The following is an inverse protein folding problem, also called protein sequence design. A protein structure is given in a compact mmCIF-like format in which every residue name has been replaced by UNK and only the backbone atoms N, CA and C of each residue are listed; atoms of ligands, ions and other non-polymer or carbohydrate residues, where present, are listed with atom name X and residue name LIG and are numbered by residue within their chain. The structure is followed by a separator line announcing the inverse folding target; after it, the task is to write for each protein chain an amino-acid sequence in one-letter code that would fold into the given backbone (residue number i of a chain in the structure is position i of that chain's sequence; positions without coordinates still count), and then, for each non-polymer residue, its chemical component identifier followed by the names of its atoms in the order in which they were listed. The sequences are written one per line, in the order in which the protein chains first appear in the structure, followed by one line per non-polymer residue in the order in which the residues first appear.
data_IF_736109092633
#
_entry.id   IF_736109092633
#
_cell.length_a   1.000
_cell.length_b   1.000
_cell.length_c   1.000
_cell.angle_alpha   90.00
_cell.angle_beta   90.00
_cell.angle_gamma   90.00
#
_symmetry.space_group_name_H-M   'P 1'
#
loop_
_entity.id
_entity.type
_entity.pdbx_description
1 polymer ?
#
# COMPACT_ATOMS: atom_id res chain seq x y z
N UNK A 1 -3.26 25.52 0.27
CA UNK A 1 -2.62 27.34 0.14
C UNK A 1 -2.66 27.41 2.06
N UNK A 2 -2.09 28.42 1.75
CA UNK A 2 -0.95 28.73 3.61
C UNK A 2 -1.68 29.52 4.05
N UNK A 3 -1.73 29.33 5.51
CA UNK A 3 -2.30 30.91 6.09
C UNK A 3 -1.29 30.87 7.01
N UNK A 4 -1.08 32.48 7.29
CA UNK A 4 0.02 32.96 7.93
C UNK A 4 -0.68 34.50 8.91
N UNK A 5 0.43 34.79 9.40
CA UNK A 5 0.54 36.18 10.05
C UNK A 5 1.88 36.69 10.55
N UNK A 6 2.12 37.63 11.04
CA UNK A 6 3.43 38.03 11.41
C UNK A 6 4.39 37.06 12.22
N UNK A 7 3.92 36.37 12.93
CA UNK A 7 4.71 35.18 14.16
C UNK A 7 5.00 33.99 12.70
N UNK A 8 4.60 34.07 11.64
CA UNK A 8 4.84 32.71 10.76
C UNK A 8 3.57 31.77 10.38
N UNK A 9 3.94 30.56 10.07
CA UNK A 9 2.91 29.58 9.49
C UNK A 9 1.52 29.14 10.63
N UNK A 10 0.44 29.86 10.17
CA UNK A 10 -0.83 29.52 11.26
C UNK A 10 -1.11 28.31 10.89
N UNK A 11 -1.19 27.92 9.58
CA UNK A 11 -2.04 26.80 8.93
C UNK A 11 -1.29 26.60 7.34
N UNK A 12 -1.79 25.34 7.32
CA UNK A 12 -1.82 24.80 5.86
C UNK A 12 -3.41 24.33 5.06
N UNK A 13 -4.14 25.00 4.20
CA UNK A 13 -5.24 24.00 4.10
C UNK A 13 -6.27 24.23 4.72
N UNK A 14 -7.48 23.90 5.25
CA UNK A 14 -8.03 23.29 4.29
C UNK A 14 -8.10 23.27 2.66
N UNK A 15 -8.08 25.06 2.35
CA UNK A 15 -8.55 25.58 1.17
C UNK A 15 -7.19 24.95 0.34
N UNK A 16 -7.12 24.77 -1.01
CA UNK A 16 -6.57 24.40 -2.38
C UNK A 16 -6.46 25.97 -2.78
N UNK A 17 -5.31 25.87 -3.84
CA UNK A 17 -5.44 27.35 -4.71
C UNK A 17 -6.42 27.09 -6.08
N UNK A 18 -6.87 26.04 -6.46
CA UNK A 18 -8.27 26.02 -7.43
C UNK A 18 -9.13 26.00 -7.16
N UNK A 19 -9.58 26.25 -5.61
CA UNK A 19 -10.36 26.26 -4.77
C UNK A 19 -10.71 28.18 -4.96
N UNK A 20 -9.42 28.82 -4.60
CA UNK A 20 -9.15 29.93 -4.55
C UNK A 20 -9.16 30.66 -5.92
N UNK A 21 -9.21 29.92 -6.95
CA UNK A 21 -9.33 30.78 -8.39
C UNK A 21 -7.66 31.04 -8.67
N UNK A 22 -6.71 31.01 -7.88
CA UNK A 22 -5.01 30.92 -7.96
C UNK A 22 -4.60 29.93 -8.43
N UNK A 23 -3.24 30.21 -9.03
CA UNK A 23 -2.00 29.83 -9.13
C UNK A 23 -0.99 29.10 -8.23
N UNK A 24 -0.33 28.40 -8.59
CA UNK A 24 0.83 28.09 -7.66
C UNK A 24 1.79 28.81 -8.07
N UNK A 25 2.70 29.26 -7.28
CA UNK A 25 3.67 30.29 -7.58
C UNK A 25 4.83 29.57 -8.06
N UNK A 26 5.24 28.23 -7.80
CA UNK A 26 6.02 27.03 -8.16
C UNK A 26 6.01 27.08 -9.70
N UNK A 27 4.78 27.59 -10.08
CA UNK A 27 4.59 27.11 -11.70
C UNK A 27 4.58 28.06 -12.61
N UNK A 28 4.45 29.41 -11.68
CA UNK A 28 4.67 30.14 -12.28
C UNK A 28 6.00 30.59 -13.24
N UNK A 29 6.21 31.36 -14.44
CA UNK A 29 7.62 31.80 -15.03
C UNK A 29 8.44 32.67 -14.06
N UNK A 30 9.57 33.09 -13.80
CA UNK A 30 10.21 33.73 -12.85
C UNK A 30 10.04 34.97 -12.88
N UNK A 31 10.55 35.08 -14.73
CA UNK A 31 10.15 36.79 -15.14
C UNK A 31 8.57 37.51 -14.75
N UNK A 32 7.73 36.33 -14.25
CA UNK A 32 6.06 37.04 -13.93
C UNK A 32 6.40 37.90 -12.87
N UNK A 33 6.92 36.82 -11.73
CA UNK A 33 6.63 37.29 -10.52
C UNK A 33 8.18 38.35 -10.11
N UNK A 34 7.49 39.96 -10.27
CA UNK A 34 8.08 40.84 -10.17
C UNK A 34 7.20 41.48 -9.39
N UNK A 35 7.92 42.25 -8.29
CA UNK A 35 8.31 42.88 -6.94
C UNK A 35 6.84 42.20 -5.87
N UNK A 36 6.40 40.66 -5.52
CA UNK A 36 5.94 40.41 -4.81
C UNK A 36 5.49 40.83 -3.67
N UNK A 37 4.48 41.00 -3.40
CA UNK A 37 3.85 41.79 -2.37
C UNK A 37 2.77 40.81 -1.63
N UNK A 38 2.54 40.01 0.06
CA UNK A 38 1.84 39.50 0.09
C UNK A 38 0.79 40.30 0.60
N UNK A 39 -0.49 39.76 0.27
CA UNK A 39 -1.99 39.73 0.91
C UNK A 39 -2.64 38.87 1.33
N UNK A 40 -3.40 39.08 2.20
CA UNK A 40 -4.37 38.30 3.09
C UNK A 40 -5.96 38.49 2.95
N UNK A 41 -6.67 37.35 2.61
CA UNK A 41 -7.67 36.99 1.86
C UNK A 41 -8.39 35.69 2.42
N UNK A 42 -10.11 36.06 2.24
CA UNK A 42 -11.15 35.22 2.22
C UNK A 42 -11.27 33.85 1.09
N UNK A 43 -10.59 33.10 0.74
CA UNK A 43 -11.06 32.21 -0.38
C UNK A 43 -12.39 32.00 -1.01
N UNK A 44 -13.23 32.23 0.25
CA UNK A 44 -14.52 31.82 0.23
C UNK A 44 -15.10 32.44 1.37
N UNK A 45 -16.49 33.07 1.38
CA UNK A 45 -17.54 33.43 2.29
C UNK A 45 -17.43 32.20 3.64
N UNK A 46 -17.04 32.72 4.45
CA UNK A 46 -17.03 32.17 5.75
C UNK A 46 -15.04 31.59 6.05
N UNK A 47 -14.74 31.88 5.17
CA UNK A 47 -12.98 31.28 5.23
C UNK A 47 -12.51 32.50 6.10
N UNK A 48 -11.54 31.81 7.36
CA UNK A 48 -10.25 32.96 7.50
C UNK A 48 -9.99 33.82 6.71
N UNK A 49 -9.76 35.15 7.44
CA UNK A 49 -9.19 36.44 6.37
C UNK A 49 -7.32 36.01 6.69
N UNK A 50 -6.99 35.08 6.67
CA UNK A 50 -5.06 34.63 7.15
C UNK A 50 -5.25 34.20 6.36
N UNK A 51 -5.60 33.52 4.69
CA UNK A 51 -5.33 33.18 3.63
C UNK A 51 -4.08 33.77 2.72
N UNK A 52 -2.86 33.77 2.14
CA UNK A 52 -1.72 33.49 1.91
C UNK A 52 -1.88 33.89 0.24
N UNK A 53 -2.20 35.05 -0.53
CA UNK A 53 -2.21 35.43 -1.76
C UNK A 53 -0.65 36.16 -2.25
N UNK A 54 -0.09 36.25 -3.00
CA UNK A 54 1.16 36.52 -3.69
C UNK A 54 0.53 37.61 -4.85
N UNK A 55 0.74 38.81 -4.82
CA UNK A 55 0.22 40.05 -5.88
C UNK A 55 1.49 40.51 -6.35
N UNK A 56 1.50 40.37 -7.82
CA UNK A 56 2.86 40.59 -8.72
C UNK A 56 2.09 42.74 -8.95
N UNK A 57 3.41 43.14 -9.50
CA UNK A 57 3.36 44.63 -9.91
C UNK A 57 2.65 45.35 -10.78
N UNK A 58 1.89 44.19 -11.80
CA UNK A 58 0.97 44.25 -12.40
C UNK A 58 -0.23 44.00 -12.41
N UNK A 59 -0.76 43.36 -11.06
CA UNK A 59 -2.14 42.75 -10.71
C UNK A 59 -1.83 41.48 -10.53
N UNK A 60 -1.59 40.64 -11.18
CA UNK A 60 -1.35 39.21 -11.52
C UNK A 60 -1.47 38.16 -10.03
N UNK A 61 -2.22 37.64 -10.17
CA UNK A 61 -2.41 37.12 -8.65
C UNK A 61 -1.92 35.35 -8.39
N UNK A 62 -0.91 34.76 -7.21
CA UNK A 62 -0.73 33.64 -7.29
C UNK A 62 -0.54 33.18 -5.62
N UNK A 63 -0.57 32.02 -5.34
CA UNK A 63 -0.78 31.60 -3.90
C UNK A 63 0.60 30.39 -3.56
N UNK A 64 1.21 31.00 -2.54
CA UNK A 64 2.41 30.03 -1.96
C UNK A 64 1.34 28.82 -1.54
N UNK A 65 2.30 27.36 -1.71
CA UNK A 65 1.48 25.70 -2.08
C UNK A 65 2.96 24.88 -0.93
N UNK A 66 2.44 24.39 -0.39
CA UNK A 66 3.66 22.72 -0.08
C UNK A 66 4.47 22.33 -1.16
N UNK A 67 4.02 22.39 -2.31
CA UNK A 67 4.52 22.11 -3.32
C UNK A 67 5.68 23.20 -3.40
N UNK A 68 5.53 24.64 -3.22
CA UNK A 68 6.43 25.36 -3.39
C UNK A 68 7.32 25.82 -2.55
N UNK A 69 6.98 25.10 -1.45
CA UNK A 69 8.01 24.78 -0.03
C UNK A 69 9.25 23.73 -0.14
N UNK A 70 8.42 22.60 -0.49
CA UNK A 70 8.90 21.35 -0.93
C UNK A 70 9.76 21.18 -2.37
N UNK A 71 10.11 22.19 -3.06
CA UNK A 71 10.73 22.52 -4.12
C UNK A 71 11.73 23.39 -3.82
N UNK A 72 11.48 24.81 -3.07
CA UNK A 72 12.16 25.31 -2.87
C UNK A 72 13.31 24.67 -1.49
N UNK A 73 13.02 23.59 -0.47
CA UNK A 73 13.69 22.69 0.06
C UNK A 73 14.53 21.47 -0.40
N UNK A 74 14.25 21.50 -1.27
CA UNK A 74 15.38 20.50 -2.47
C UNK A 74 14.76 19.22 -2.34
N UNK A 75 13.33 18.62 -1.95
CA UNK A 75 12.59 17.58 -1.87
C UNK A 75 12.14 17.09 -2.98
N UNK A 76 11.31 18.22 -4.25
CA UNK A 76 11.27 17.70 -5.14
C UNK A 76 12.09 17.30 -6.50
N UNK A 77 12.82 16.39 -7.27
CA UNK A 77 13.38 16.34 -8.42
C UNK A 77 12.90 16.53 -9.52
N UNK A 78 13.86 16.47 -10.77
CA UNK A 78 13.28 17.09 -11.97
C UNK A 78 12.72 16.10 -12.69
N UNK A 79 12.67 14.46 -11.88
CA UNK A 79 11.52 13.43 -12.60
C UNK A 79 10.59 13.67 -12.13
N UNK A 80 10.05 14.16 -10.92
CA UNK A 80 9.24 14.11 -10.17
C UNK A 80 7.89 15.38 -10.91
N UNK A 81 6.54 15.04 -11.06
CA UNK A 81 5.68 15.40 -11.88
C UNK A 81 5.23 17.02 -10.92
N UNK A 82 5.96 17.23 -10.10
CA UNK A 82 5.37 18.12 -9.14
C UNK A 82 6.88 19.18 -8.84
N UNK A 83 7.71 18.85 -9.95
CA UNK A 83 9.19 19.80 -10.17
C UNK A 83 8.52 21.33 -10.49
N UNK A 84 8.90 22.05 -10.13
CA UNK A 84 8.69 23.47 -10.54
C UNK A 84 9.70 24.89 -10.80
N UNK A 85 9.05 25.54 -11.15
CA UNK A 85 10.71 26.76 -11.01
C UNK A 85 10.40 26.92 -9.41
N UNK A 86 11.62 26.70 -8.76
CA UNK A 86 12.87 26.94 -7.77
C UNK A 86 12.48 28.51 -7.38
N UNK A 87 13.21 29.25 -8.45
CA UNK A 87 13.62 30.61 -8.23
C UNK A 87 12.10 31.23 -8.50
N UNK A 88 11.10 31.09 -8.84
CA UNK A 88 9.89 31.38 -9.02
C UNK A 88 9.22 31.53 -7.37
N UNK A 89 9.27 30.23 -6.61
CA UNK A 89 8.88 29.88 -5.32
C UNK A 89 9.67 30.57 -4.42
N UNK A 90 10.71 30.65 -4.96
CA UNK A 90 12.07 31.75 -3.69
C UNK A 90 11.53 33.01 -3.95
N UNK A 91 10.82 33.48 -4.46
CA UNK A 91 10.48 35.15 -4.97
C UNK A 91 9.39 35.13 -4.36
N UNK A 92 8.45 34.35 -4.33
CA UNK A 92 7.07 34.37 -3.64
C UNK A 92 7.12 34.11 -2.19
N UNK A 93 7.90 32.99 -1.78
CA UNK A 93 7.74 32.94 -0.48
C UNK A 93 8.91 34.10 0.28
N UNK A 94 9.75 34.34 -0.45
CA UNK A 94 10.51 35.92 0.40
C UNK A 94 9.39 36.64 0.61
N UNK A 95 8.82 36.93 -0.64
CA UNK A 95 7.84 38.06 0.27
C UNK A 95 6.80 37.77 1.64
N UNK A 96 6.65 36.45 1.85
CA UNK A 96 6.09 36.14 3.20
C UNK A 96 7.21 35.98 4.31
N UNK A 97 8.41 35.82 3.96
CA UNK A 97 9.67 35.42 4.58
C UNK A 97 9.99 36.85 5.57
N UNK A 98 10.13 37.98 4.48
CA UNK A 98 10.36 39.35 4.86
C UNK A 98 8.89 39.85 5.53
N UNK A 99 7.95 39.71 5.56
CA UNK A 99 6.36 39.98 6.02
C UNK A 99 6.78 39.26 7.55
N UNK A 100 7.12 38.04 7.58
CA UNK A 100 7.23 37.68 8.88
C UNK A 100 8.71 37.94 9.42
N UNK A 101 9.18 38.22 8.96
CA UNK A 101 10.81 38.86 9.48
C UNK A 101 12.27 37.80 10.02
N UNK A 102 11.51 36.78 8.37
CA UNK A 102 12.30 35.08 9.09
C UNK A 102 12.67 35.03 7.32
N UNK A 103 13.97 33.71 7.13
CA UNK A 103 14.45 33.54 6.01
C UNK A 103 13.48 32.58 5.47
N UNK A 104 13.56 32.55 3.91
CA UNK A 104 12.18 31.61 2.71
C UNK A 104 12.71 30.10 3.32
N UNK A 105 13.71 29.71 4.02
CA UNK A 105 14.31 28.24 4.72
C UNK A 105 13.26 28.12 5.48
N UNK A 106 13.14 28.83 6.73
CA UNK A 106 12.07 28.83 7.88
C UNK A 106 10.93 28.94 7.62
N UNK A 107 10.39 30.11 6.63
CA UNK A 107 8.81 29.29 6.15
C UNK A 107 8.46 27.81 5.43
N UNK A 108 9.26 27.19 4.42
CA UNK A 108 9.58 26.64 3.92
C UNK A 108 9.25 25.14 4.88
N UNK A 109 9.97 25.41 5.73
CA UNK A 109 9.83 24.75 6.99
C UNK A 109 8.49 24.56 7.86
N UNK A 110 8.29 25.85 8.37
CA UNK A 110 7.02 25.87 8.90
C UNK A 110 5.62 25.25 7.98
N UNK A 111 5.83 25.42 6.65
CA UNK A 111 4.79 24.79 5.73
C UNK A 111 4.95 23.52 6.05
N UNK A 112 6.01 22.86 5.50
CA UNK A 112 6.26 21.74 5.42
C UNK A 112 5.77 20.58 6.63
N UNK A 113 5.98 21.25 7.56
CA UNK A 113 5.69 20.76 9.35
C UNK A 113 4.67 20.49 10.01
N UNK A 114 3.52 21.75 9.37
CA UNK A 114 2.30 22.15 9.37
C UNK A 114 1.48 21.10 8.63
N UNK A 115 2.22 21.20 7.35
CA UNK A 115 1.32 19.79 6.40
C UNK A 115 1.50 18.49 7.06
N UNK A 116 2.77 17.68 7.61
CA UNK A 116 3.33 17.02 8.36
C UNK A 116 2.10 16.45 9.47
N UNK A 117 2.03 17.56 10.35
CA UNK A 117 1.02 17.24 11.77
C UNK A 117 0.00 16.98 11.03
N UNK A 118 -1.27 17.17 9.93
CA UNK A 118 -2.27 17.09 9.94
C UNK A 118 -1.97 15.54 8.93
N UNK A 119 -1.06 14.90 8.31
CA UNK A 119 -1.35 13.51 8.08
C UNK A 119 -0.67 12.64 8.62
N UNK A 120 -0.13 12.79 9.96
CA UNK A 120 0.64 12.29 10.73
C UNK A 120 0.33 11.03 11.35
N UNK A 121 -0.98 11.43 12.70
CA UNK A 121 -2.08 10.63 13.05
C UNK A 121 -2.46 9.65 11.99
N UNK A 122 -3.18 10.01 10.88
CA UNK A 122 -4.08 9.38 9.85
C UNK A 122 -3.10 8.28 9.10
N UNK A 123 -1.94 8.26 9.00
CA UNK A 123 -1.03 7.20 9.17
C UNK A 123 -0.85 6.38 10.30
N UNK A 124 -0.40 7.15 10.97
CA UNK A 124 -0.31 6.32 12.06
C UNK A 124 -1.32 4.96 13.20
N UNK A 125 -2.50 5.65 12.96
CA UNK A 125 -3.81 4.96 12.74
C UNK A 125 -4.11 4.27 12.38
N UNK A 126 -3.62 4.03 10.79
CA UNK A 126 -3.96 3.12 9.85
C UNK A 126 -2.89 2.47 10.34
N UNK A 127 -1.39 2.82 10.58
CA UNK A 127 -0.80 0.99 11.01
C UNK A 127 -0.64 0.53 12.09
N UNK A 128 -1.47 1.00 12.85
CA UNK A 128 -1.69 0.61 14.17
C UNK A 128 -2.89 -0.54 14.37
N UNK A 129 -3.98 0.20 12.99
CA UNK A 129 -5.03 -0.74 12.89
C UNK A 129 -4.78 -1.81 11.86
N UNK A 130 -3.85 -1.94 11.09
CA UNK A 130 -3.68 -2.85 10.71
C UNK A 130 -2.08 -3.83 11.07
N UNK A 131 -1.82 -3.51 12.38
CA UNK A 131 -0.90 -3.96 13.14
C UNK A 131 0.53 -4.16 12.83
N UNK A 132 0.29 -2.80 11.52
CA UNK A 132 1.84 -3.08 11.00
C UNK A 132 3.28 -2.13 11.80
N UNK A 133 4.22 -2.95 11.76
CA UNK A 133 5.60 -2.28 12.53
C UNK A 133 5.98 -1.64 12.11
N UNK A 134 6.68 -0.60 12.36
CA UNK A 134 7.27 0.61 12.16
C UNK A 134 8.41 0.43 10.80
N UNK A 135 9.37 -1.11 11.02
CA UNK A 135 10.08 -1.44 9.74
C UNK A 135 9.65 -1.88 8.67
N UNK A 136 8.08 -2.56 8.63
CA UNK A 136 7.65 -2.75 7.50
C UNK A 136 6.39 -1.66 6.46
N UNK A 137 6.75 -0.57 7.59
CA UNK A 137 6.10 0.47 6.78
C UNK A 137 6.98 0.84 5.52
N UNK A 138 6.15 1.02 4.72
CA UNK A 138 6.89 1.26 2.89
C UNK A 138 5.47 2.41 2.42
N UNK A 139 6.09 3.97 2.22
CA UNK A 139 4.89 4.65 1.70
C UNK A 139 5.13 5.24 0.19
N UNK A 140 3.91 4.58 -0.50
CA UNK A 140 3.88 4.96 -1.83
C UNK A 140 3.24 6.18 -2.33
N UNK A 141 3.67 7.43 -2.79
CA UNK A 141 3.29 8.35 -2.88
C UNK A 141 2.66 8.32 -4.67
N UNK A 142 1.01 8.64 -4.90
CA UNK A 142 0.55 8.90 -5.83
C UNK A 142 0.21 10.14 -6.28
N UNK A 143 -0.39 10.41 -7.27
CA UNK A 143 -0.81 11.77 -7.75
C UNK A 143 0.18 12.80 -7.89
N UNK A 144 0.15 13.83 -8.92
CA UNK A 144 1.15 14.43 -9.22
C UNK A 144 1.58 15.44 -8.36
N UNK A 145 0.65 15.78 -7.36
CA UNK A 145 1.43 16.53 -5.84
C UNK A 145 2.76 15.70 -5.39
N UNK A 146 2.15 14.11 -5.69
CA UNK A 146 2.97 13.23 -4.24
C UNK A 146 4.11 13.53 -3.80
N UNK A 147 5.36 13.70 -4.75
CA UNK A 147 6.52 14.32 -4.32
C UNK A 147 6.64 15.09 -3.22
N UNK A 148 6.14 16.53 -3.22
CA UNK A 148 6.17 17.28 -2.39
C UNK A 148 5.45 17.38 -1.16
N UNK A 149 4.96 16.13 -0.37
CA UNK A 149 5.17 16.00 1.02
C UNK A 149 5.85 14.53 1.56
N UNK A 150 5.74 13.45 0.44
CA UNK A 150 5.92 12.22 1.15
C UNK A 150 7.41 11.90 1.20
N UNK A 151 8.75 12.83 0.54
CA UNK A 151 9.78 12.85 1.17
C UNK A 151 10.07 13.24 2.29
N UNK A 152 9.53 14.23 2.51
CA UNK A 152 9.28 14.91 3.74
C UNK A 152 8.50 14.18 4.78
N UNK A 153 8.04 13.52 4.37
CA UNK A 153 7.13 12.42 5.58
C UNK A 153 7.76 10.94 5.57
N UNK A 154 8.48 10.60 5.03
CA UNK A 154 9.19 9.75 4.99
C UNK A 154 10.38 9.49 5.70
N UNK A 155 11.32 10.97 5.21
CA UNK A 155 12.54 11.42 5.86
C UNK A 155 12.00 11.29 7.37
N UNK A 156 11.02 12.38 7.75
CA UNK A 156 10.78 12.46 9.48
C UNK A 156 9.95 11.28 10.15
N UNK A 157 9.91 9.84 9.39
CA UNK A 157 9.36 9.16 10.20
C UNK A 157 10.73 8.30 10.39
N UNK A 158 11.15 8.11 9.07
CA UNK A 158 12.46 7.28 8.92
C UNK A 158 11.97 5.96 8.32
N UNK A 159 10.81 6.28 7.54
CA UNK A 159 10.46 4.58 6.76
C UNK A 159 10.66 4.78 5.30
N UNK A 160 10.35 3.89 4.47
CA UNK A 160 11.00 3.85 3.06
C UNK A 160 9.59 4.60 2.04
N UNK A 161 9.80 5.14 1.48
CA UNK A 161 8.89 5.53 0.14
C UNK A 161 9.11 5.07 -1.14
N UNK A 162 8.39 4.91 -2.12
CA UNK A 162 8.17 4.95 -3.63
C UNK A 162 7.54 5.59 -4.15
N UNK A 163 7.67 6.34 -5.52
CA UNK A 163 6.53 7.03 -6.35
C UNK A 163 6.92 6.10 -7.73
N UNK A 164 5.80 5.62 -8.05
CA UNK A 164 5.85 5.02 -9.39
C UNK A 164 6.13 5.66 -10.67
N UNK A 165 6.51 4.93 -11.57
CA UNK A 165 6.01 5.88 -12.67
C UNK A 165 4.50 6.30 -13.07
N UNK A 166 4.22 7.05 -13.55
CA UNK A 166 3.00 7.70 -14.26
C UNK A 166 1.82 8.21 -12.85
N UNK A 167 2.49 7.86 -11.43
CA UNK A 167 1.68 7.96 -10.15
C UNK A 167 0.82 9.26 -10.94
N UNK A 168 1.09 10.35 -11.66
CA UNK A 168 0.10 11.59 -12.02
C UNK A 168 -1.17 10.98 -11.97
N UNK A 169 -1.14 9.95 -13.01
CA UNK A 169 -2.44 9.33 -13.53
C UNK A 169 -2.59 7.85 -12.97
N UNK A 170 -2.42 7.89 -12.11
CA UNK A 170 -2.80 6.17 -10.86
C UNK A 170 -3.94 5.76 -11.27
N UNK A 171 -4.99 7.27 -11.32
CA UNK A 171 -6.36 6.80 -11.07
C UNK A 171 -6.94 6.37 -12.20
N UNK A 172 -6.42 6.84 -13.54
CA UNK A 172 -6.66 6.57 -14.76
C UNK A 172 -6.57 4.51 -14.81
N UNK A 173 -4.85 4.56 -14.58
CA UNK A 173 -4.60 2.88 -14.41
C UNK A 173 -5.43 2.23 -13.68
N UNK A 174 -5.40 2.57 -12.53
CA UNK A 174 -6.43 1.69 -11.88
C UNK A 174 -7.78 1.73 -11.85
N UNK A 175 -8.54 2.35 -12.32
CA UNK A 175 -9.51 1.93 -13.50
C UNK A 175 -9.54 0.97 -14.30
N UNK A 176 -8.72 1.45 -15.49
CA UNK A 176 -7.99 0.59 -16.43
C UNK A 176 -7.73 -1.08 -15.95
N UNK A 177 -7.18 -1.13 -14.84
CA UNK A 177 -6.75 -2.35 -14.61
C UNK A 177 -8.10 -2.83 -13.52
N UNK A 178 -8.65 -2.09 -12.72
CA UNK A 178 -9.71 -2.39 -12.08
C UNK A 178 -10.18 -3.97 -12.34
N UNK A 179 -9.98 -4.90 -11.30
CA UNK A 179 -10.73 -6.56 -11.56
C UNK A 179 -12.18 -5.97 -11.49
N UNK A 180 -13.32 -7.06 -12.38
CA UNK A 180 -14.32 -7.64 -12.18
C UNK A 180 -14.34 -7.90 -10.91
N UNK A 181 -15.27 -7.66 -10.05
CA UNK A 181 -15.52 -8.52 -8.36
C UNK A 181 -17.07 -8.51 -8.39
N UNK A 182 -17.23 -9.39 -8.26
CA UNK A 182 -18.90 -10.14 -8.03
C UNK A 182 -19.06 -10.82 -6.22
N UNK A 183 -20.02 -10.48 -5.49
CA UNK A 183 -20.57 -10.73 -4.57
C UNK A 183 -21.57 -11.52 -4.30
N UNK A 184 -21.98 -12.75 -3.87
CA UNK A 184 -23.29 -13.32 -3.36
C UNK A 184 -23.39 -14.17 -2.10
N UNK A 185 -23.79 -12.87 -1.51
CA UNK A 185 -23.75 -13.56 0.06
C UNK A 185 -25.47 -14.16 0.12
N UNK A 186 -25.68 -15.37 1.24
CA UNK A 186 -26.43 -15.81 1.93
C UNK A 186 -26.59 -16.12 3.35
N UNK A 187 -27.65 -16.58 3.73
CA UNK A 187 -27.90 -16.96 5.14
C UNK A 187 -28.23 -18.06 4.74
N UNK A 188 -27.45 -19.19 5.45
CA UNK A 188 -27.07 -20.47 5.19
C UNK A 188 -26.67 -20.96 6.73
N UNK A 189 -27.72 -21.52 7.88
CA UNK A 189 -27.91 -22.41 8.64
C UNK A 189 -26.73 -23.77 8.38
N UNK A 190 -25.95 -24.00 8.73
CA UNK A 190 -25.16 -24.93 8.99
C UNK A 190 -24.89 -25.50 7.56
N UNK A 191 -23.75 -24.74 6.46
CA UNK A 191 -24.04 -24.51 5.16
C UNK A 191 -23.05 -26.43 4.50
N UNK A 192 -23.73 -27.04 3.29
CA UNK A 192 -23.41 -28.25 3.04
C UNK A 192 -22.54 -27.55 1.89
N UNK A 193 -21.62 -28.51 1.41
CA UNK A 193 -20.66 -28.69 0.26
C UNK A 193 -21.48 -28.00 -0.90
N UNK A 194 -22.77 -28.86 -1.16
CA UNK A 194 -23.54 -28.38 -2.58
C UNK A 194 -23.66 -27.10 -1.86
N UNK A 195 -24.52 -26.57 -1.14
CA UNK A 195 -24.44 -24.82 -0.58
C UNK A 195 -23.83 -24.09 -1.28
N UNK A 196 -22.51 -24.22 -0.94
CA UNK A 196 -21.24 -23.83 -1.25
C UNK A 196 -21.11 -23.51 -2.69
N UNK A 197 -20.95 -25.06 -2.99
CA UNK A 197 -20.43 -25.20 -4.41
C UNK A 197 -21.64 -24.44 -5.49
N UNK A 198 -22.94 -24.48 -5.20
CA UNK A 198 -24.11 -23.79 -5.49
C UNK A 198 -23.98 -21.81 -5.46
N UNK A 199 -23.27 -21.49 -4.55
CA UNK A 199 -23.10 -20.28 -4.48
C UNK A 199 -21.63 -19.61 -5.14
N UNK A 200 -20.81 -20.82 -4.89
CA UNK A 200 -19.88 -20.15 -5.65
C UNK A 200 -20.19 -20.47 -7.35
N UNK A 201 -20.66 -21.62 -7.84
CA UNK A 201 -20.40 -21.14 -9.45
C UNK A 201 -21.84 -19.95 -9.67
N UNK A 202 -22.71 -19.60 -8.70
CA UNK A 202 -23.80 -18.32 -9.00
C UNK A 202 -22.46 -16.82 -8.95
N UNK A 203 -22.20 -17.03 -8.02
CA UNK A 203 -20.91 -15.78 -7.81
C UNK A 203 -19.79 -15.46 -9.51
N UNK A 204 -19.32 -16.92 -9.39
CA UNK A 204 -18.54 -17.19 -11.04
C UNK A 204 -19.49 -16.43 -12.08
N UNK A 205 -20.88 -17.37 -12.22
CA UNK A 205 -21.28 -16.48 -13.56
C UNK A 205 -21.90 -15.06 -13.53
N UNK A 206 -21.82 -14.47 -12.28
CA UNK A 206 -21.86 -12.80 -12.22
C UNK A 206 -20.80 -12.01 -12.52
N UNK A 207 -19.55 -12.58 -12.31
CA UNK A 207 -18.79 -12.14 -12.72
C UNK A 207 -18.35 -12.21 -14.35
N UNK A 208 -18.69 -13.42 -14.97
CA UNK A 208 -18.23 -13.80 -16.34
C UNK A 208 -19.83 -12.79 -17.10
N UNK A 209 -20.90 -12.16 -16.79
CA UNK A 209 -21.99 -11.95 -16.91
C UNK A 209 -21.51 -10.00 -16.62
N UNK A 210 -20.63 -10.29 -16.12
CA UNK A 210 -19.99 -8.53 -15.31
C UNK A 210 -19.00 -8.22 -16.55
N UNK A 211 -18.55 -8.86 -17.23
CA UNK A 211 -17.50 -8.90 -18.42
C UNK A 211 -16.29 -9.92 -17.80
N UNK A 212 -15.97 -10.24 -16.81
CA UNK A 212 -14.52 -11.38 -16.46
C UNK A 212 -14.67 -12.42 -17.20
N UNK A 213 -13.45 -12.64 -17.65
CA UNK A 213 -13.42 -13.74 -18.43
C UNK A 213 -13.02 -15.54 -17.76
N UNK A 214 -13.54 -16.18 -18.25
CA UNK A 214 -13.98 -17.12 -16.88
C UNK A 214 -12.40 -17.67 -16.94
N UNK A 215 -11.41 -18.26 -17.75
CA UNK A 215 -10.75 -18.70 -17.23
C UNK A 215 -9.48 -18.02 -16.28
N UNK A 216 -10.12 -16.36 -16.03
CA UNK A 216 -9.41 -15.70 -14.84
C UNK A 216 -9.70 -15.22 -13.85
N UNK A 217 -11.15 -16.16 -13.35
CA UNK A 217 -11.78 -16.05 -12.20
C UNK A 217 -11.25 -16.83 -11.05
N UNK A 218 -11.23 -16.33 -10.07
CA UNK A 218 -10.83 -16.72 -8.58
C UNK A 218 -12.27 -16.64 -7.57
N UNK A 219 -12.70 -17.33 -6.89
CA UNK A 219 -13.50 -17.48 -5.68
C UNK A 219 -13.13 -17.45 -4.66
N UNK A 220 -13.26 -16.94 -3.85
CA UNK A 220 -13.24 -16.72 -2.22
C UNK A 220 -14.60 -16.89 -1.55
N UNK A 221 -14.35 -17.75 -0.17
CA UNK A 221 -15.93 -17.99 0.25
C UNK A 221 -15.36 -17.78 1.58
N UNK A 222 -16.65 -16.93 2.19
CA UNK A 222 -16.30 -16.34 3.64
C UNK A 222 -17.54 -17.43 4.30
N UNK A 223 -17.49 -18.20 5.57
CA UNK A 223 -18.38 -18.37 6.50
C UNK A 223 -18.25 -17.82 7.69
N UNK A 224 -19.27 -17.23 8.11
CA UNK A 224 -19.83 -16.36 9.29
C UNK A 224 -20.77 -17.24 10.01
N UNK A 225 -19.92 -17.84 11.15
CA UNK A 225 -20.70 -19.00 12.13
C UNK A 225 -21.86 -18.33 12.79
N UNK A 226 -21.36 -17.21 12.85
CA UNK A 226 -22.31 -16.07 14.44
C UNK A 226 -23.70 -15.80 13.49
N UNK A 227 -23.41 -15.06 12.26
CA UNK A 227 -24.22 -14.98 11.68
C UNK A 227 -25.10 -16.33 11.07
N UNK A 228 -24.51 -17.01 10.82
CA UNK A 228 -24.90 -17.80 9.40
C UNK A 228 -24.53 -17.67 8.08
N UNK A 229 -23.56 -16.30 7.76
CA UNK A 229 -23.78 -15.96 6.68
C UNK A 229 -22.19 -16.73 5.61
N UNK A 230 -22.64 -16.90 4.26
CA UNK A 230 -21.94 -17.76 3.68
C UNK A 230 -21.76 -16.39 2.22
N UNK A 231 -20.39 -15.76 2.24
CA UNK A 231 -20.34 -14.85 1.44
C UNK A 231 -19.61 -15.90 0.18
N UNK A 232 -20.11 -15.50 -1.34
CA UNK A 232 -18.96 -15.96 -2.28
C UNK A 232 -18.18 -14.49 -3.32
N UNK A 233 -17.12 -14.57 -3.01
CA UNK A 233 -16.59 -13.48 -3.74
C UNK A 233 -15.94 -13.84 -5.11
N UNK A 234 -16.79 -13.58 -6.17
CA UNK A 234 -15.45 -13.87 -7.51
C UNK A 234 -15.08 -13.49 -8.28
N UNK A 235 -13.69 -12.84 -8.47
CA UNK A 235 -12.95 -11.76 -8.84
C UNK A 235 -12.10 -12.35 -9.98
N UNK A 236 -12.70 -11.41 -11.32
CA UNK A 236 -11.64 -11.59 -12.71
C UNK A 236 -11.39 -11.07 -13.24
N UNK A 237 -10.16 -10.95 -14.73
CA UNK A 237 -10.10 -9.76 -15.06
C UNK A 237 -10.93 -9.66 -16.63
N UNK A 238 -10.80 -8.47 -17.22
CA UNK A 238 -11.35 -8.37 -18.54
C UNK A 238 -10.26 -9.11 -19.68
N UNK A 239 -11.10 -8.73 -20.81
CA UNK A 239 -10.61 -9.50 -22.04
C UNK A 239 -9.07 -8.86 -22.27
N UNK A 240 -9.10 -7.26 -22.36
CA UNK A 240 -8.09 -6.55 -22.71
C UNK A 240 -7.18 -6.31 -21.63
N UNK A 241 -7.36 -6.55 -20.72
CA UNK A 241 -5.83 -7.02 -19.63
C UNK A 241 -4.85 -8.23 -19.81
N UNK A 242 -5.35 -9.16 -20.66
CA UNK A 242 -4.91 -10.91 -20.50
C UNK A 242 -3.59 -10.38 -21.68
N UNK A 243 -2.80 -9.14 -22.09
CA UNK A 243 -1.79 -8.77 -23.17
C UNK A 243 -0.68 -8.32 -22.30
N UNK A 244 -0.60 -7.51 -21.53
CA UNK A 244 0.64 -7.02 -21.03
C UNK A 244 0.77 -7.57 -19.49
N UNK A 245 0.18 -8.56 -19.07
CA UNK A 245 0.71 -8.65 -17.62
C UNK A 245 1.81 -9.98 -18.16
N UNK A 246 2.82 -10.55 -19.05
CA UNK A 246 3.39 -11.31 -19.60
C UNK A 246 5.06 -11.32 -18.76
N UNK A 247 5.49 -9.92 -18.15
CA UNK A 247 6.82 -9.85 -17.66
C UNK A 247 6.87 -10.99 -16.21
N UNK A 248 7.39 -11.79 -15.99
CA UNK A 248 8.13 -12.57 -15.12
C UNK A 248 9.04 -12.12 -15.20
N UNK A 249 10.05 -12.25 -13.70
CA UNK A 249 10.86 -11.93 -12.78
C UNK A 249 11.45 -12.97 -12.96
N UNK A 250 13.04 -13.13 -12.61
CA UNK A 250 13.96 -14.08 -12.98
C UNK A 250 14.89 -14.29 -11.00
N UNK A 251 14.94 -15.87 -10.94
CA UNK A 251 14.64 -15.98 -9.37
C UNK A 251 16.31 -14.77 -8.63
N UNK A 252 17.01 -14.36 -9.38
CA UNK A 252 18.07 -12.88 -9.24
C UNK A 252 17.26 -11.57 -8.13
N UNK A 253 16.32 -11.47 -9.20
CA UNK A 253 15.29 -10.08 -9.10
C UNK A 253 14.43 -10.99 -7.89
N UNK A 254 13.55 -11.58 -7.46
CA UNK A 254 13.29 -12.34 -6.87
C UNK A 254 14.03 -12.27 -5.02
N UNK A 255 15.62 -12.72 -5.31
CA UNK A 255 16.04 -12.32 -4.16
C UNK A 255 16.39 -11.23 -3.77
N UNK A 256 16.66 -9.93 -4.76
CA UNK A 256 16.93 -8.93 -4.52
C UNK A 256 15.82 -8.00 -4.01
N UNK A 257 14.57 -8.30 -4.74
CA UNK A 257 13.24 -7.71 -3.71
C UNK A 257 13.38 -8.22 -2.29
N UNK A 258 12.73 -9.47 -2.48
CA UNK A 258 12.89 -10.16 -0.99
C UNK A 258 14.20 -9.55 -0.06
N UNK A 259 15.72 -9.28 -0.42
CA UNK A 259 16.75 -9.16 0.45
C UNK A 259 16.48 -7.98 1.19
N UNK A 260 15.32 -6.47 0.31
CA UNK A 260 15.60 -5.61 0.20
C UNK A 260 14.22 -5.31 1.01
N UNK A 261 13.31 -5.52 0.74
CA UNK A 261 11.92 -5.83 1.72
C UNK A 261 12.64 -6.28 3.39
N UNK A 262 13.25 -7.39 3.62
CA UNK A 262 13.80 -8.17 4.35
C UNK A 262 15.00 -6.92 5.25
N UNK A 263 15.69 -5.89 4.45
CA UNK A 263 16.52 -5.26 4.69
C UNK A 263 17.36 -5.84 5.18
N UNK A 264 18.13 -6.65 4.30
CA UNK A 264 19.34 -7.56 4.70
C UNK A 264 19.91 -7.65 3.22
N UNK A 265 21.13 -7.88 3.41
CA UNK A 265 22.31 -8.16 2.20
C UNK A 265 21.92 -9.13 1.22
N UNK A 266 21.00 -9.45 -0.05
CA UNK A 266 20.94 -10.61 -1.45
C UNK A 266 22.00 -11.95 -1.02
N UNK A 267 22.83 -11.47 -0.26
CA UNK A 267 24.41 -12.85 0.35
C UNK A 267 22.97 -13.41 1.50
N UNK A 268 22.49 -13.06 2.37
CA UNK A 268 21.90 -13.34 3.30
C UNK A 268 20.47 -14.07 2.86
N UNK A 269 20.20 -14.15 2.01
CA UNK A 269 18.95 -14.49 1.64
C UNK A 269 19.22 -15.65 0.58
N UNK A 270 18.10 -16.55 0.72
CA UNK A 270 17.71 -18.14 -0.05
C UNK A 270 16.66 -18.11 -0.71
N UNK A 271 16.38 -18.74 -1.50
CA UNK A 271 15.07 -19.62 -2.15
C UNK A 271 15.09 -20.66 -1.38
N UNK A 272 14.18 -20.77 -0.48
CA UNK A 272 13.87 -21.64 0.43
C UNK A 272 12.98 -22.93 -0.14
N UNK A 273 11.88 -22.34 -1.23
CA UNK A 273 11.27 -23.93 -2.16
C UNK A 273 10.21 -22.72 -3.04
N UNK A 274 10.18 -23.51 -4.19
CA UNK A 274 9.58 -22.67 -5.32
C UNK A 274 8.85 -23.53 -5.71
N UNK A 275 7.70 -22.98 -6.17
CA UNK A 275 6.37 -23.25 -7.47
C UNK A 275 6.60 -23.03 -8.87
N UNK A 276 6.32 -23.09 -9.74
CA UNK A 276 6.29 -22.43 -11.32
C UNK A 276 5.89 -21.22 -11.12
N UNK A 277 4.87 -20.76 -9.93
CA UNK A 277 3.97 -19.73 -9.97
C UNK A 277 4.91 -18.72 -8.63
N UNK A 278 5.66 -19.08 -7.68
CA UNK A 278 6.12 -18.75 -6.71
C UNK A 278 7.23 -18.73 -6.16
N UNK A 279 8.40 -17.94 -6.07
CA UNK A 279 9.27 -18.06 -4.79
C UNK A 279 8.94 -17.43 -3.49
N UNK A 280 9.05 -18.89 -2.49
CA UNK A 280 9.50 -18.79 -1.34
C UNK A 280 11.16 -18.43 -1.49
N UNK A 281 11.35 -16.84 -0.48
CA UNK A 281 12.20 -16.31 -0.15
C UNK A 281 12.45 -16.36 1.61
N UNK A 282 13.83 -16.51 1.91
CA UNK A 282 13.87 -15.99 3.43
C UNK A 282 15.50 -16.01 3.72
N UNK A 283 15.71 -15.57 5.40
CA UNK A 283 17.09 -15.79 5.70
C UNK A 283 18.03 -17.22 5.61
N UNK A 284 19.03 -16.87 5.28
CA UNK A 284 20.34 -18.14 5.48
C UNK A 284 20.29 -18.80 6.36
N UNK A 285 20.18 -18.29 7.62
CA UNK A 285 20.46 -18.82 8.67
C UNK A 285 19.19 -18.59 9.57
N UNK A 286 18.29 -19.49 9.52
CA UNK A 286 16.95 -19.88 10.29
C UNK A 286 17.02 -20.65 10.87
N UNK A 287 16.72 -20.43 12.66
CA UNK A 287 17.49 -21.29 13.72
C UNK A 287 15.61 -21.98 13.44
N UNK A 288 16.24 -23.29 13.88
CA UNK A 288 14.93 -24.55 13.96
C UNK A 288 14.31 -24.28 12.32
N UNK A 289 14.84 -24.12 11.35
CA UNK A 289 13.88 -23.26 10.41
C UNK A 289 13.23 -22.58 10.01
N UNK A 290 12.73 -22.06 10.42
CA UNK A 290 11.96 -20.57 11.46
C UNK A 290 12.87 -19.23 10.92
N UNK A 291 12.63 -18.45 10.58
CA UNK A 291 12.66 -17.06 10.48
C UNK A 291 12.53 -16.53 9.24
N UNK A 292 12.76 -14.63 8.99
CA UNK A 292 11.94 -13.99 8.07
C UNK A 292 11.58 -14.36 6.81
N UNK A 293 10.30 -14.76 6.14
CA UNK A 293 9.88 -15.33 4.85
C UNK A 293 8.96 -14.04 4.21
N UNK A 294 9.60 -14.21 3.12
CA UNK A 294 9.04 -13.54 2.06
C UNK A 294 8.62 -14.28 0.80
N UNK A 295 6.80 -14.59 0.44
CA UNK A 295 6.30 -15.30 -1.07
C UNK A 295 6.48 -14.42 -2.04
N UNK A 296 7.17 -14.45 -3.36
CA UNK A 296 7.05 -13.52 -4.16
C UNK A 296 6.34 -14.03 -5.43
N UNK A 297 5.58 -13.69 -5.67
CA UNK A 297 5.12 -14.03 -7.32
C UNK A 297 6.18 -13.96 -8.57
N UNK A 298 5.57 -14.73 -9.48
CA UNK A 298 6.16 -14.60 -10.63
C UNK A 298 6.40 -12.98 -11.65
N UNK A 299 5.41 -12.39 -10.89
CA UNK A 299 5.08 -10.83 -11.49
C UNK A 299 6.51 -9.88 -10.58
N UNK A 300 7.16 -10.41 -9.41
CA UNK A 300 7.65 -9.68 -8.52
C UNK A 300 6.98 -8.79 -7.36
N UNK A 301 5.64 -9.42 -6.81
CA UNK A 301 5.32 -8.89 -5.65
C UNK A 301 5.19 -9.77 -5.12
N UNK A 302 5.47 -9.25 -3.52
CA UNK A 302 5.77 -9.66 -1.99
C UNK A 302 4.14 -9.89 -1.58
N UNK A 303 3.94 -11.44 -2.15
CA UNK A 303 2.54 -11.27 -1.38
C UNK A 303 2.37 -11.82 -0.11
N UNK A 304 3.56 -12.52 0.55
CA UNK A 304 3.01 -12.31 2.04
C UNK A 304 4.85 -12.11 2.65
N UNK A 305 4.29 -11.89 3.94
CA UNK A 305 5.54 -10.78 4.42
C UNK A 305 5.58 -11.11 5.91
N UNK A 306 6.41 -12.56 6.51
CA UNK A 306 6.28 -12.68 7.79
C UNK A 306 7.71 -12.86 8.62
N UNK A 307 8.35 -12.23 9.66
CA UNK A 307 9.32 -11.89 10.35
C UNK A 307 10.02 -12.86 10.88
N UNK A 308 9.26 -14.27 11.39
CA UNK A 308 9.02 -15.60 11.69
C UNK A 308 8.24 -16.63 10.74
N UNK A 309 8.90 -17.50 10.45
CA UNK A 309 8.09 -18.92 9.56
C UNK A 309 8.66 -19.31 9.12
N UNK A 310 7.55 -20.37 9.23
CA UNK A 310 8.42 -21.64 8.42
C UNK A 310 7.84 -22.49 7.09
N UNK A 311 8.27 -23.42 6.32
CA UNK A 311 7.72 -23.48 5.35
C UNK A 311 8.25 -24.78 4.99
N UNK A 312 7.02 -25.72 4.13
CA UNK A 312 7.28 -26.83 3.55
C UNK A 312 6.72 -27.31 2.28
N UNK A 313 7.42 -27.60 1.34
CA UNK A 313 6.82 -27.91 0.08
C UNK A 313 6.12 -28.90 0.10
N UNK A 314 5.05 -29.29 -0.48
CA UNK A 314 4.28 -31.16 -0.57
C UNK A 314 3.49 -31.29 -1.37
N UNK A 315 2.19 -31.96 -1.54
CA UNK A 315 1.31 -32.00 -3.03
C UNK A 315 -0.02 -31.89 -1.60
N UNK A 316 -1.19 -31.85 -2.94
CA UNK A 316 -2.04 -31.20 -2.34
C UNK A 316 -2.98 -33.03 -1.83
N UNK A 317 -2.93 -33.80 -2.33
CA UNK A 317 -2.94 -35.25 -1.51
C UNK A 317 -2.16 -35.31 -0.10
N UNK A 318 -1.23 -34.80 0.45
CA UNK A 318 -0.39 -34.88 1.30
C UNK A 318 -0.13 -33.27 2.37
N UNK A 319 -0.96 -32.20 2.03
CA UNK A 319 -0.34 -30.92 2.62
C UNK A 319 -0.60 -30.86 3.99
N UNK A 320 -2.35 -32.11 4.36
CA UNK A 320 -2.27 -31.91 5.90
C UNK A 320 -1.91 -32.34 6.83
N UNK A 321 -0.11 -33.45 6.58
CA UNK A 321 0.37 -33.78 7.21
C UNK A 321 1.59 -32.58 7.52
N UNK A 322 1.74 -32.12 6.41
CA UNK A 322 2.70 -30.54 6.63
C UNK A 322 1.76 -29.46 7.24
N UNK A 323 0.57 -29.20 7.34
CA UNK A 323 -0.22 -28.04 8.32
C UNK A 323 -0.29 -28.75 9.68
N UNK A 324 -0.29 -30.19 10.06
CA UNK A 324 -0.12 -30.77 11.15
C UNK A 324 1.45 -30.15 12.20
N UNK A 325 2.25 -30.70 11.16
CA UNK A 325 3.61 -30.33 11.72
C UNK A 325 3.47 -28.81 11.90
N UNK A 326 3.57 -28.32 11.06
CA UNK A 326 3.66 -26.47 11.22
C UNK A 326 3.26 -26.17 12.59
N UNK A 327 1.80 -26.40 13.06
CA UNK A 327 0.49 -26.53 13.45
C UNK A 327 1.25 -25.83 15.01
N UNK A 328 2.37 -27.82 15.30
CA UNK A 328 2.88 -27.62 16.36
C UNK A 328 3.75 -26.95 16.53
N UNK A 329 5.00 -27.36 15.58
CA UNK A 329 6.86 -27.02 15.47
C UNK A 329 6.07 -25.27 15.55
N UNK A 330 5.68 -24.35 15.16
CA UNK A 330 5.59 -23.21 14.82
C UNK A 330 4.23 -22.35 16.06
N UNK A 331 3.89 -22.71 17.29
CA UNK A 331 3.15 -22.66 18.47
C UNK A 331 4.08 -21.93 19.06
N UNK A 332 3.49 -20.79 19.89
CA UNK A 332 4.38 -19.94 20.90
C UNK A 332 3.77 -20.11 21.89
N UNK A 333 4.26 -20.97 23.02
CA UNK A 333 3.55 -20.91 24.50
C UNK A 333 3.99 -19.37 25.74
N UNK A 334 2.71 -19.16 25.48
CA UNK A 334 2.90 -17.98 26.37
C UNK A 334 2.63 -18.35 27.80
N UNK A 335 2.22 -17.83 28.68
CA UNK A 335 1.98 -17.77 29.91
C UNK A 335 0.23 -18.23 30.75
N UNK A 336 -0.33 -17.75 29.83
CA UNK A 336 -1.74 -18.03 29.59
C UNK A 336 -2.77 -18.41 28.29
N UNK A 337 -2.11 -18.24 27.22
CA UNK A 337 -2.89 -18.65 26.02
C UNK A 337 -1.41 -19.19 25.27
N UNK A 338 -1.74 -20.15 24.00
CA UNK A 338 -0.91 -20.53 22.84
C UNK A 338 -1.28 -19.70 21.90
N UNK A 339 -0.59 -19.08 21.38
CA UNK A 339 -0.35 -18.26 19.91
C UNK A 339 -0.40 -19.42 18.99
N UNK A 340 -1.54 -19.72 17.72
CA UNK A 340 -1.51 -20.89 17.17
C UNK A 340 -0.76 -19.87 15.66
N UNK A 341 -0.13 -20.26 14.67
CA UNK A 341 0.40 -19.77 13.70
C UNK A 341 -1.01 -19.58 12.55
N UNK A 342 -0.67 -18.38 11.52
CA UNK A 342 -1.24 -18.52 10.38
C UNK A 342 -0.49 -19.14 9.26
N UNK A 343 -1.60 -19.42 8.30
CA UNK A 343 -0.92 -19.99 7.40
C UNK A 343 -0.95 -19.65 6.02
N UNK A 344 -0.28 -19.98 5.15
CA UNK A 344 -0.25 -19.83 3.70
C UNK A 344 -0.18 -20.69 2.63
N UNK A 345 -1.09 -20.99 1.88
CA UNK A 345 -0.70 -22.26 1.10
C UNK A 345 -0.91 -21.41 -0.24
N UNK A 346 0.50 -21.42 -1.00
CA UNK A 346 0.45 -21.60 -2.53
C UNK A 346 -0.01 -22.34 -3.49
N UNK A 347 -0.84 -22.24 -4.26
CA UNK A 347 -2.09 -23.28 -4.89
C UNK A 347 -1.71 -23.01 -6.32
N UNK A 348 -1.34 -23.75 -6.97
CA UNK A 348 -1.19 -23.12 -8.38
C UNK A 348 -0.57 -22.12 -8.41
N UNK A 349 -1.52 -21.04 -9.52
CA UNK A 349 -1.09 -19.27 -9.10
C UNK A 349 -1.50 -18.62 -8.27
N UNK A 350 -2.39 -19.57 -7.13
CA UNK A 350 -3.13 -18.65 -6.40
C UNK A 350 -2.49 -18.72 -4.68
N UNK A 351 -2.78 -17.71 -4.01
CA UNK A 351 -2.51 -17.60 -2.37
C UNK A 351 -3.25 -17.47 -1.52
N UNK A 352 -3.93 -18.83 -0.68
CA UNK A 352 -5.15 -18.45 0.26
C UNK A 352 -4.45 -18.19 1.65
N UNK A 353 -4.67 -17.01 2.61
CA UNK A 353 -4.22 -17.28 4.11
C UNK A 353 -5.38 -17.50 4.77
N UNK A 354 -4.94 -18.38 5.89
CA UNK A 354 -5.86 -18.83 6.75
C UNK A 354 -5.33 -18.51 8.45
N UNK A 355 -6.22 -18.13 9.14
CA UNK A 355 -6.27 -18.05 10.38
C UNK A 355 -7.44 -18.73 11.09
N UNK A 356 -7.08 -19.81 12.19
CA UNK A 356 -7.84 -20.42 13.07
C UNK A 356 -8.01 -20.57 14.35
N UNK A 357 -8.91 -20.82 15.51
CA UNK A 357 -8.65 -20.76 16.58
C UNK A 357 -7.78 -22.65 17.32
N UNK A 358 -8.33 -23.75 15.97
CA UNK A 358 -8.41 -25.18 15.95
C UNK A 358 -7.53 -25.60 15.07
N UNK A 359 -7.33 -26.70 14.72
CA UNK A 359 -6.85 -27.44 14.02
C UNK A 359 -8.17 -28.19 12.80
N UNK A 360 -9.13 -28.48 13.91
CA UNK A 360 -10.59 -29.10 12.96
C UNK A 360 -10.89 -27.61 12.35
N UNK A 361 -11.21 -26.39 12.60
CA UNK A 361 -11.58 -25.41 11.75
C UNK A 361 -10.77 -25.15 10.49
N UNK A 362 -9.62 -24.77 10.95
CA UNK A 362 -8.41 -24.82 9.95
C UNK A 362 -8.16 -25.73 8.81
N UNK A 363 -8.41 -27.38 9.10
CA UNK A 363 -8.58 -28.05 8.23
C UNK A 363 -9.89 -28.15 7.61
N UNK A 364 -10.83 -27.61 8.25
CA UNK A 364 -12.02 -27.94 6.76
C UNK A 364 -11.86 -26.39 5.66
N UNK A 365 -11.79 -25.16 6.35
CA UNK A 365 -11.06 -23.90 5.73
C UNK A 365 -10.24 -24.43 4.34
N UNK A 366 -8.93 -25.34 4.74
CA UNK A 366 -8.01 -25.67 3.56
C UNK A 366 -8.24 -26.71 2.74
N UNK A 367 -9.33 -27.84 3.15
CA UNK A 367 -10.30 -28.81 2.61
C UNK A 367 -10.48 -28.48 1.56
N UNK A 368 -11.41 -26.94 1.77
CA UNK A 368 -11.95 -26.40 1.04
C UNK A 368 -11.40 -25.74 -0.41
N UNK A 369 -10.29 -25.59 -0.63
CA UNK A 369 -8.97 -24.90 -1.32
C UNK A 369 -8.56 -26.62 -2.01
N UNK A 370 -8.09 -26.79 -0.93
CA UNK A 370 -7.53 -28.31 -1.74
C UNK A 370 -8.27 -29.15 -2.75
N UNK A 371 -9.31 -29.54 -2.55
CA UNK A 371 -10.01 -30.08 -2.99
C UNK A 371 -10.55 -30.10 -4.21
N UNK A 372 -10.30 -28.52 -5.11
CA UNK A 372 -10.20 -28.34 -6.25
C UNK A 372 -8.65 -28.95 -6.86
N UNK A 373 -8.40 -29.25 -6.42
CA UNK A 373 -6.52 -29.49 -6.98
C UNK A 373 -6.46 -31.22 -7.07
N UNK A 374 -5.78 -31.86 -8.39
CA UNK A 374 -5.22 -32.72 -7.85
C UNK A 374 -4.56 -33.11 -7.36
N UNK A 375 -4.38 -34.56 -6.77
CA UNK A 375 -3.45 -35.04 -5.18
C UNK A 375 -2.22 -34.64 -5.59
N UNK A 376 -1.92 -35.08 -6.66
CA UNK A 376 0.01 -34.42 -6.86
C UNK A 376 -0.01 -33.21 -7.49
N UNK A 377 -0.64 -32.07 -7.34
CA UNK A 377 -0.19 -30.73 -7.96
C UNK A 377 0.63 -30.50 -6.36
N UNK A 378 1.81 -29.85 -6.81
CA UNK A 378 2.77 -29.20 -6.05
C UNK A 378 1.64 -27.87 -5.21
N UNK A 379 2.26 -27.90 -3.62
CA UNK A 379 1.42 -26.97 -2.92
C UNK A 379 2.61 -26.77 -1.77
N UNK A 380 3.05 -25.62 -1.62
CA UNK A 380 3.61 -24.49 -0.44
C UNK A 380 2.80 -24.43 0.74
N UNK A 381 3.28 -24.83 1.96
CA UNK A 381 2.72 -24.73 3.14
C UNK A 381 3.15 -23.86 3.86
N UNK A 382 2.99 -22.10 4.38
CA UNK A 382 3.95 -21.22 4.82
C UNK A 382 2.84 -21.34 6.21
N UNK A 383 3.64 -21.30 7.33
CA UNK A 383 3.30 -21.13 8.82
C UNK A 383 4.17 -19.59 9.72
N UNK A 384 3.62 -18.85 9.72
CA UNK A 384 3.90 -17.71 10.62
C UNK A 384 3.44 -17.28 11.56
N UNK A 385 4.25 -17.05 12.72
CA UNK A 385 4.07 -16.51 13.96
C UNK A 385 5.21 -15.27 14.67
N UNK A 386 4.77 -15.20 16.01
CA UNK A 386 5.88 -14.50 16.65
C UNK A 386 6.54 -15.02 17.32
N UNK A 387 7.96 -14.71 17.37
CA UNK A 387 9.24 -15.04 17.83
C UNK A 387 8.88 -15.50 19.45
N UNK A 388 9.47 -16.61 19.86
CA UNK A 388 9.30 -17.56 21.15
C UNK A 388 10.11 -16.28 21.92
N UNK A 389 9.87 -15.75 22.68
CA UNK A 389 10.47 -14.42 23.58
C UNK A 389 11.43 -15.28 25.03
#
# INVERSE_FOLDING_TARGET
MVRANQAGIIDVGPRSAHIAGLDYAVFTPTEEIKGPKVVFFSPKEGDPADYVKVVMEDGQEVTITNTCAANVLGLVQEEHFSYGNVPSARKALQALADYCQTTVEDIAEQIMAKSYAKIEPVILELAEKYHLEKDQISLVGVGGGAASLITYFSNKMGVKYSIPENAEVISSIGVALAMVRDVVERIIPSPSKEDILALKNEAMNKAIESGATPESIEIHVEIDPQTSKVTAIATGSTEVKATDLTKEITLPEALELAAEDMRVSTAEVEVIESTPFFYVVGEKNRPKNAGAIRIVDQKGFIKVQRGNAACLKTTAGNYLSAVEKLWEEMAVYQTELIARPEFYLCLGARISDFTATDLEQLQLLMDLEISTLEPGEEVIVVAGNIKQT
#
